data_IF_448837069387
#
_entry.id   IF_448837069387
#
_cell.length_a   1.000
_cell.length_b   1.000
_cell.length_c   1.000
_cell.angle_alpha   90.00
_cell.angle_beta   90.00
_cell.angle_gamma   90.00
#
_symmetry.space_group_name_H-M   'P 1'
#
loop_
_entity.id
_entity.type
_entity.pdbx_description
1 polymer ?
#
# COMPACT_ATOMS: atom_id res chain seq x y z
N UNK A 1 0.22 31.67 -24.41
CA UNK A 1 -0.69 30.85 -23.68
C UNK A 1 -0.73 31.20 -22.08
N UNK A 2 -2.18 31.14 -21.73
CA UNK A 2 -2.56 31.80 -20.36
C UNK A 2 -1.89 30.57 -19.83
N UNK A 3 -1.57 30.57 -18.20
CA UNK A 3 -1.13 29.38 -17.53
C UNK A 3 -2.27 28.27 -17.03
N UNK A 4 -3.46 28.86 -17.30
CA UNK A 4 -4.92 27.71 -16.55
C UNK A 4 -4.65 26.76 -18.02
N UNK A 5 -4.59 27.03 -19.48
CA UNK A 5 -4.45 26.19 -20.87
C UNK A 5 -3.96 25.31 -20.70
N UNK A 6 -2.52 25.71 -20.14
CA UNK A 6 -1.34 24.73 -20.26
C UNK A 6 -1.78 23.66 -18.70
N UNK A 7 -2.40 23.66 -18.02
CA UNK A 7 -2.77 22.89 -16.55
C UNK A 7 -3.60 21.91 -17.12
N UNK A 8 -4.98 22.47 -18.44
CA UNK A 8 -5.53 21.55 -19.04
C UNK A 8 -5.06 20.76 -20.35
N UNK A 9 -4.17 20.52 -20.88
CA UNK A 9 -3.57 19.97 -21.31
C UNK A 9 -2.91 18.59 -20.48
N UNK A 10 -2.37 18.99 -19.59
CA UNK A 10 -1.76 18.22 -18.27
C UNK A 10 -2.93 17.10 -17.74
N UNK A 11 -3.91 17.37 -17.89
CA UNK A 11 -4.93 16.85 -17.02
C UNK A 11 -5.36 15.25 -17.40
N UNK A 12 -5.33 14.86 -18.99
CA UNK A 12 -5.43 13.40 -18.96
C UNK A 12 -4.23 12.61 -18.65
N UNK A 13 -2.90 13.08 -18.70
CA UNK A 13 -2.10 12.06 -17.96
C UNK A 13 -2.36 11.75 -16.72
N UNK A 14 -2.64 13.45 -15.97
CA UNK A 14 -2.87 13.10 -14.38
C UNK A 14 -4.31 12.09 -14.17
N UNK A 15 -5.20 12.20 -15.24
CA UNK A 15 -6.21 11.08 -14.59
C UNK A 15 -5.78 9.73 -14.74
N UNK A 16 -5.30 9.55 -16.14
CA UNK A 16 -4.52 8.37 -16.40
C UNK A 16 -3.36 7.87 -15.26
N UNK A 17 -2.94 8.67 -14.63
CA UNK A 17 -1.68 7.98 -13.47
C UNK A 17 -2.48 8.00 -12.33
N UNK A 18 -3.32 8.70 -12.02
CA UNK A 18 -3.98 8.45 -10.94
C UNK A 18 -4.95 7.31 -11.04
N UNK A 19 -5.42 6.85 -12.34
CA UNK A 19 -6.32 5.33 -12.46
C UNK A 19 -5.60 4.40 -12.20
N UNK A 20 -4.42 4.44 -12.72
CA UNK A 20 -3.18 3.23 -12.27
C UNK A 20 -2.79 3.02 -11.37
N UNK A 21 -2.77 4.21 -10.84
CA UNK A 21 -2.14 3.93 -9.18
C UNK A 21 -3.31 3.34 -8.22
N UNK A 22 -4.36 3.89 -8.44
CA UNK A 22 -5.65 3.64 -8.24
C UNK A 22 -6.24 1.99 -8.14
N UNK A 23 -6.29 1.63 -9.41
CA UNK A 23 -6.16 0.49 -9.65
C UNK A 23 -4.97 -0.67 -8.87
N UNK A 24 -3.37 -0.04 -8.65
CA UNK A 24 -2.30 -0.71 -8.29
C UNK A 24 -2.82 -0.84 -6.86
N UNK A 25 -3.53 -0.03 -6.03
CA UNK A 25 -3.80 0.30 -4.56
C UNK A 25 -5.21 -0.30 -4.81
N UNK A 26 -6.49 -1.03 -5.51
CA UNK A 26 -7.38 -1.84 -5.82
C UNK A 26 -6.80 -3.39 -5.28
N UNK A 27 -5.58 -3.43 -6.65
CA UNK A 27 -5.53 -4.65 -6.54
C UNK A 27 -4.01 -4.81 -5.30
N UNK A 28 -3.69 -4.29 -4.71
CA UNK A 28 -3.01 -4.56 -3.51
C UNK A 28 -3.75 -4.99 -2.13
N UNK A 29 -4.93 -4.03 -2.33
CA UNK A 29 -5.92 -4.56 -1.16
C UNK A 29 -6.51 -5.80 -1.61
N UNK A 30 -6.88 -6.23 -2.91
CA UNK A 30 -7.24 -7.51 -3.02
C UNK A 30 -6.09 -8.79 -2.92
N UNK A 31 -5.33 -8.46 -3.20
CA UNK A 31 -3.93 -9.20 -3.04
C UNK A 31 -3.31 -9.65 -1.51
N UNK A 32 -3.37 -8.52 -0.75
CA UNK A 32 -3.09 -8.48 0.73
C UNK A 32 -4.41 -9.53 1.33
N UNK A 33 -5.54 -8.59 1.12
CA UNK A 33 -6.70 -10.20 1.70
C UNK A 33 -7.11 -11.32 1.25
N UNK A 34 -6.31 -11.30 0.01
CA UNK A 34 -6.08 -12.86 0.06
C UNK A 34 -5.16 -14.02 0.46
N UNK A 35 -4.03 -13.00 0.94
CA UNK A 35 -2.97 -13.61 1.55
C UNK A 35 -3.02 -13.44 2.86
N UNK A 36 -3.92 -12.91 3.47
CA UNK A 36 -3.94 -12.47 5.05
C UNK A 36 -4.69 -14.03 5.57
N UNK A 37 -4.68 -14.57 6.47
CA UNK A 37 -5.06 -15.96 6.45
C UNK A 37 -6.84 -15.54 7.63
N UNK A 38 -7.49 -14.56 7.40
CA UNK A 38 -8.61 -14.00 8.37
C UNK A 38 -9.04 -13.14 7.29
N UNK A 39 -10.28 -12.60 7.78
CA UNK A 39 -11.33 -12.08 7.01
C UNK A 39 -10.92 -10.39 6.82
N UNK A 40 -9.99 -9.90 7.04
CA UNK A 40 -9.47 -8.27 7.38
C UNK A 40 -10.91 -7.64 7.20
N UNK A 41 -11.71 -7.48 6.07
CA UNK A 41 -12.83 -6.55 5.30
C UNK A 41 -13.96 -6.69 6.63
N UNK A 42 -13.88 -7.94 6.63
CA UNK A 42 -15.17 -8.65 7.83
C UNK A 42 -14.72 -8.44 8.84
N UNK A 43 -13.53 -8.08 9.77
CA UNK A 43 -13.12 -7.71 11.28
C UNK A 43 -13.10 -6.49 10.95
N UNK A 44 -12.99 -5.66 10.18
CA UNK A 44 -12.71 -3.69 9.93
C UNK A 44 -14.32 -3.70 10.34
N UNK A 45 -15.30 -4.09 9.72
CA UNK A 45 -17.03 -3.80 9.62
C UNK A 45 -17.60 -4.11 10.20
N UNK A 46 -16.84 -5.16 11.68
CA UNK A 46 -16.83 -5.66 12.93
C UNK A 46 -16.58 -4.60 14.04
N UNK A 47 -15.79 -3.48 13.58
CA UNK A 47 -15.36 -2.87 14.51
C UNK A 47 -14.14 -3.32 14.77
N UNK A 48 -13.02 -3.90 14.44
CA UNK A 48 -12.44 -4.91 15.10
C UNK A 48 -10.54 -3.50 14.55
N UNK A 49 -10.51 -2.93 15.17
CA UNK A 49 -9.39 -1.90 15.86
C UNK A 49 -8.14 -2.85 15.05
N UNK A 50 -7.83 -3.58 15.46
CA UNK A 50 -6.53 -4.32 14.89
C UNK A 50 -6.65 -4.73 13.72
N UNK A 51 -7.62 -5.30 12.99
CA UNK A 51 -7.49 -5.10 11.33
C UNK A 51 -7.30 -4.15 10.57
N UNK A 52 -8.01 -2.50 11.32
CA UNK A 52 -8.20 -1.64 10.66
C UNK A 52 -6.42 -1.23 10.52
N UNK A 53 -5.97 -1.26 11.64
CA UNK A 53 -5.00 -0.81 11.44
C UNK A 53 -3.86 -1.14 10.71
N UNK A 54 -3.35 -2.78 10.92
CA UNK A 54 -2.67 -3.54 9.78
C UNK A 54 -3.11 -3.26 8.37
N UNK A 55 -4.32 -3.01 8.14
CA UNK A 55 -4.85 -3.35 7.03
C UNK A 55 -4.48 -1.38 6.20
N UNK A 56 -4.78 -0.60 7.10
CA UNK A 56 -4.83 0.95 6.44
C UNK A 56 -3.53 1.18 6.89
N UNK A 57 -2.59 0.73 7.92
CA UNK A 57 -0.78 1.23 7.76
C UNK A 57 -0.39 0.04 6.65
N UNK A 58 -0.71 -0.77 5.99
CA UNK A 58 -0.26 -1.71 4.51
C UNK A 58 -0.46 -0.58 3.54
N UNK A 59 -1.81 -0.06 3.39
CA UNK A 59 -2.10 0.47 1.97
C UNK A 59 -1.66 2.10 2.31
N UNK A 60 -1.25 2.31 3.30
CA UNK A 60 -0.42 3.94 3.41
C UNK A 60 0.99 3.56 3.11
N UNK A 61 1.84 2.53 3.46
CA UNK A 61 2.85 2.05 2.87
C UNK A 61 3.00 1.65 1.46
N UNK A 62 2.28 1.07 0.92
CA UNK A 62 2.36 0.71 -0.25
C UNK A 62 2.18 1.76 -1.01
N UNK A 63 1.18 3.45 -1.02
CA UNK A 63 1.02 4.04 -1.71
C UNK A 63 2.48 4.99 -2.16
N UNK A 64 3.79 5.00 -0.75
CA UNK A 64 4.34 5.84 -0.65
C UNK A 64 5.20 5.30 -2.06
N UNK A 65 5.72 4.65 -2.48
CA UNK A 65 6.48 4.49 -3.70
C UNK A 65 5.78 4.40 -4.69
N UNK A 66 4.54 3.74 -4.53
CA UNK A 66 3.77 4.49 -5.87
C UNK A 66 4.02 6.06 -6.12
N UNK A 67 3.44 6.82 -5.32
CA UNK A 67 3.90 8.30 -5.06
C UNK A 67 5.16 8.12 -5.33
N UNK A 68 6.03 7.39 -5.15
CA UNK A 68 7.73 8.33 -5.58
C UNK A 68 8.29 7.95 -7.37
N UNK A 69 7.27 6.75 -7.74
CA UNK A 69 7.30 6.47 -9.49
C UNK A 69 6.67 7.47 -9.60
N UNK A 70 5.59 7.60 -9.88
CA UNK A 70 5.01 8.88 -10.04
C UNK A 70 5.42 10.25 -10.25
N UNK A 71 6.26 10.55 -9.33
CA UNK A 71 7.27 12.06 -9.11
C UNK A 71 8.27 11.57 -10.31
N UNK A 72 8.67 10.82 -10.77
CA UNK A 72 10.27 10.73 -11.74
C UNK A 72 10.05 10.10 -12.86
N UNK A 73 8.55 9.44 -13.22
CA UNK A 73 8.20 9.34 -14.76
C UNK A 73 7.26 10.01 -15.10
N UNK A 74 7.42 9.92 -16.51
CA UNK A 74 6.20 10.09 -17.11
C UNK A 74 5.79 8.96 -18.20
N UNK A 75 6.18 7.93 -17.50
CA UNK A 75 5.85 6.61 -18.48
C UNK A 75 4.55 5.53 -17.61
N UNK A 76 3.65 5.56 -18.11
CA UNK A 76 2.73 4.33 -17.86
C UNK A 76 2.94 2.94 -17.30
N UNK A 77 4.30 2.53 -18.32
CA UNK A 77 5.14 1.29 -18.46
C UNK A 77 5.38 1.51 -17.20
N UNK A 78 6.55 2.38 -17.09
CA UNK A 78 7.86 2.10 -15.93
C UNK A 78 6.77 2.32 -14.53
N UNK A 79 5.82 3.19 -14.55
CA UNK A 79 5.05 3.26 -13.57
C UNK A 79 4.56 1.34 -13.05
N UNK A 80 3.89 0.89 -13.62
CA UNK A 80 3.38 -0.25 -13.62
C UNK A 80 4.70 -0.96 -13.56
N UNK A 81 5.55 -1.35 -13.75
CA UNK A 81 6.82 -2.41 -13.43
C UNK A 81 6.86 -2.02 -12.29
N UNK A 82 7.55 -0.46 -11.64
CA UNK A 82 7.79 -0.15 -10.49
C UNK A 82 6.31 -0.63 -9.33
N UNK A 83 5.64 -0.50 -9.96
CA UNK A 83 3.92 -0.63 -8.90
C UNK A 83 3.94 -2.30 -8.64
N UNK A 84 4.23 -3.05 -9.95
CA UNK A 84 4.24 -4.53 -9.35
C UNK A 84 5.44 -4.43 -8.28
N UNK A 85 6.76 -4.21 -8.41
CA UNK A 85 7.77 -4.24 -7.71
C UNK A 85 7.15 -4.10 -5.90
N UNK A 86 6.82 -2.58 -6.11
CA UNK A 86 6.34 -2.00 -4.71
C UNK A 86 5.39 -3.14 -4.14
N UNK A 87 4.64 -3.82 -5.14
CA UNK A 87 3.12 -4.72 -4.50
C UNK A 87 4.19 -5.68 -4.25
N UNK A 88 4.84 -6.31 -4.33
CA UNK A 88 5.73 -7.79 -3.87
C UNK A 88 6.32 -7.10 -2.76
N UNK A 89 7.19 -5.87 -2.30
CA UNK A 89 7.71 -6.02 -1.81
C UNK A 89 6.89 -5.48 -0.23
N UNK A 90 5.64 -5.19 -0.45
CA UNK A 90 4.50 -4.65 0.49
C UNK A 90 4.19 -6.23 1.17
N UNK A 91 3.32 -6.94 0.15
CA UNK A 91 3.13 -7.82 0.51
C UNK A 91 4.32 -9.13 1.38
N UNK A 92 5.54 -9.00 1.17
CA UNK A 92 6.62 -9.26 1.91
C UNK A 92 6.79 -9.18 2.77
N UNK A 93 7.13 -7.91 3.29
CA UNK A 93 6.75 -7.18 4.08
C UNK A 93 5.75 -7.38 5.43
N UNK A 94 4.54 -7.77 5.06
CA UNK A 94 3.59 -8.50 5.68
C UNK A 94 3.85 -9.72 5.97
N UNK A 95 4.19 -10.47 5.14
CA UNK A 95 4.76 -12.08 5.34
C UNK A 95 5.94 -12.33 6.39
N UNK A 96 7.09 -11.55 6.38
CA UNK A 96 8.12 -11.34 7.45
C UNK A 96 7.64 -11.01 8.80
N UNK A 97 6.88 -9.50 8.85
CA UNK A 97 6.39 -8.99 10.19
C UNK A 97 5.08 -10.00 10.72
N UNK A 98 4.86 -10.78 10.17
CA UNK A 98 3.36 -11.73 10.86
C UNK A 98 3.79 -12.94 11.22
N UNK A 99 4.96 -13.52 10.71
CA UNK A 99 5.55 -14.88 10.96
C UNK A 99 6.99 -14.74 11.51
N UNK A 100 7.39 -13.88 11.27
CA UNK A 100 8.54 -13.66 12.33
C UNK A 100 8.89 -12.68 13.52
N UNK A 101 7.51 -11.48 13.54
CA UNK A 101 7.84 -10.56 14.62
C UNK A 101 6.90 -10.90 15.89
N UNK A 102 5.52 -11.65 14.91
CA UNK A 102 4.26 -12.43 15.61
C UNK A 102 3.99 -13.30 15.46
N UNK A 103 4.25 -14.52 15.85
CA UNK A 103 4.09 -16.04 14.98
C UNK A 103 2.35 -15.95 15.57
N UNK A 104 1.68 -15.61 16.73
CA UNK A 104 0.74 -16.10 16.90
C UNK A 104 -0.16 -14.74 16.47
N UNK A 105 -0.05 -14.35 15.81
CA UNK A 105 -0.38 -12.94 14.53
C UNK A 105 -2.11 -12.97 14.42
N UNK A 106 -2.38 -14.18 13.56
CA UNK A 106 -4.14 -14.39 13.38
C UNK A 106 -4.73 -14.18 14.69
N UNK A 107 -4.28 -15.31 15.66
CA UNK A 107 -5.12 -15.09 17.43
C UNK A 107 -5.26 -13.47 17.91
N UNK A 108 -4.00 -12.87 17.32
CA UNK A 108 -4.17 -11.48 17.98
C UNK A 108 -4.91 -10.81 17.16
N UNK A 109 -5.14 -10.87 15.89
CA UNK A 109 -6.27 -10.19 15.21
C UNK A 109 -7.69 -10.61 15.90
N UNK A 110 -8.07 -11.69 15.68
CA UNK A 110 -9.24 -12.23 16.09
C UNK A 110 -9.73 -12.10 17.29
N UNK A 111 -8.48 -11.66 18.23
CA UNK A 111 -8.95 -11.00 19.79
C UNK A 111 -8.62 -9.19 20.18
N UNK A 112 -8.51 -8.59 18.74
CA UNK A 112 -8.43 -7.15 18.77
C UNK A 112 -7.62 -6.53 19.36
N UNK A 113 -5.83 -7.52 19.97
CA UNK A 113 -4.95 -6.77 20.52
C UNK A 113 -4.07 -5.31 19.51
N UNK A 114 -4.52 -4.78 19.54
CA UNK A 114 -4.52 -3.06 18.84
C UNK A 114 -2.90 -3.32 18.67
N UNK A 115 -2.23 -3.70 19.99
CA UNK A 115 -0.71 -3.47 19.31
C UNK A 115 -0.33 -4.20 18.27
N UNK A 116 -1.04 -4.99 17.90
CA UNK A 116 -0.48 -5.82 17.09
C UNK A 116 -0.46 -5.36 15.71
N UNK A 117 -2.00 -4.30 15.60
CA UNK A 117 -2.26 -3.74 14.60
C UNK A 117 -1.14 -2.58 14.18
N UNK A 118 -0.76 -1.90 15.66
CA UNK A 118 0.01 -0.76 15.12
C UNK A 118 1.48 -1.13 14.88
N UNK A 119 1.79 -2.35 15.45
CA UNK A 119 3.27 -2.90 15.14
C UNK A 119 3.59 -2.74 13.71
N UNK A 120 2.67 -3.77 13.12
CA UNK A 120 2.41 -4.02 11.69
C UNK A 120 2.44 -3.08 10.65
N UNK A 121 0.94 -2.10 10.82
CA UNK A 121 0.99 -0.73 10.47
C UNK A 121 1.74 -0.34 10.21
N UNK A 122 2.82 -0.19 11.16
CA UNK A 122 3.96 1.10 11.65
C UNK A 122 4.89 0.77 10.50
N UNK A 123 5.41 -0.89 10.73
CA UNK A 123 6.43 -1.73 10.06
C UNK A 123 6.04 -1.64 8.39
N UNK A 124 4.84 -1.95 8.13
CA UNK A 124 4.57 -1.45 6.81
C UNK A 124 4.42 -0.01 5.99
N UNK A 125 4.53 0.94 7.11
CA UNK A 125 4.82 2.38 6.50
C UNK A 125 6.07 2.52 6.33
N UNK A 126 6.78 2.17 7.49
CA UNK A 126 8.13 2.20 7.88
C UNK A 126 9.14 1.24 6.14
N UNK A 127 8.80 0.19 5.93
CA UNK A 127 9.14 0.00 4.26
C UNK A 127 8.77 0.63 3.36
N UNK A 128 7.58 0.86 3.19
CA UNK A 128 6.76 2.02 2.55
C UNK A 128 7.61 2.78 2.10
N UNK A 129 8.00 3.90 3.29
CA UNK A 129 9.23 4.83 2.90
C UNK A 129 10.63 4.65 2.70
N UNK A 130 10.90 3.30 3.17
CA UNK A 130 12.42 2.95 2.73
C UNK A 130 12.48 2.72 0.92
N UNK A 131 11.16 2.10 0.79
CA UNK A 131 11.21 1.83 -0.91
C UNK A 131 11.20 3.41 -1.20
N UNK A 132 10.35 4.02 -1.12
CA UNK A 132 9.80 5.40 -1.36
C UNK A 132 11.39 6.02 -1.54
N UNK A 133 12.45 5.71 -0.91
CA UNK A 133 13.76 6.46 -0.76
C UNK A 133 14.86 5.63 -1.17
N UNK A 134 14.62 4.30 -1.91
CA UNK A 134 15.51 3.47 -2.39
C UNK A 134 15.31 4.36 -4.07
N UNK A 135 14.44 4.22 -4.50
CA UNK A 135 14.35 4.87 -6.04
C UNK A 135 15.10 5.99 -5.97
N UNK A 136 16.01 5.79 -7.15
CA UNK A 136 17.25 6.57 -7.18
C UNK A 136 16.88 6.60 -8.87
N UNK A 137 16.70 7.66 -9.33
CA UNK A 137 16.69 7.83 -10.74
C UNK A 137 17.93 9.20 -11.31
#
# INVERSE_FOLDING_TARGET
MTPILQSLTTLPSYLLFVAVMLGFLLLFIVAYTAVTPYRDLALVRQGNMTAALTLGGAMIGFALPLMSVASHTSSVVDLTVWGVIALVSQLLAYAIGSRILLPDFRAGVESDRTAYGVLLGSLSIAVGLLNYGSLTY
#
